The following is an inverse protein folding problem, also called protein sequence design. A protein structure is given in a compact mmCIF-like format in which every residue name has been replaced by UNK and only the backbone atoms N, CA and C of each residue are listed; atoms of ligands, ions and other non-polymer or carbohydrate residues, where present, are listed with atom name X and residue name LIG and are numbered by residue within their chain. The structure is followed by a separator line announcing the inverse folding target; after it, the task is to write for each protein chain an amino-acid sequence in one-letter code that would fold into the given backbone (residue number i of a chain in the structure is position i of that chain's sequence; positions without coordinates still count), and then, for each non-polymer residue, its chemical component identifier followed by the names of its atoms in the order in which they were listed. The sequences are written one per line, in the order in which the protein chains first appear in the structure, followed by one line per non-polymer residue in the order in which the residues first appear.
data_IF_660319789208
#
_entry.id   IF_660319789208
#
_cell.length_a   1.000
_cell.length_b   1.000
_cell.length_c   1.000
_cell.angle_alpha   90.00
_cell.angle_beta   90.00
_cell.angle_gamma   90.00
#
_symmetry.space_group_name_H-M   'P 1'
#
loop_
_entity.id
_entity.type
_entity.pdbx_description
1 polymer ?
#
# COMPACT_ATOMS: atom_id res chain seq x y z
N UNK A 1 -13.17 -9.13 35.41
CA UNK A 1 -13.19 -7.91 34.80
C UNK A 1 -12.31 -6.95 35.24
N UNK A 2 -12.05 -6.12 34.59
CA UNK A 2 -11.21 -4.86 33.81
C UNK A 2 -9.93 -5.89 33.73
N UNK A 3 -10.02 -6.27 32.08
CA UNK A 3 -9.53 -5.87 31.21
C UNK A 3 -8.40 -4.77 30.84
N UNK A 4 -7.24 -4.36 30.66
CA UNK A 4 -6.62 -3.45 30.99
C UNK A 4 -7.42 -2.58 29.90
N UNK A 5 -8.01 -1.48 30.25
CA UNK A 5 -8.35 -0.09 29.11
C UNK A 5 -7.64 0.18 27.82
N UNK A 6 -7.18 -0.03 26.86
CA UNK A 6 -6.93 0.84 25.79
C UNK A 6 -6.45 2.25 26.23
N UNK A 7 -5.39 3.03 26.52
CA UNK A 7 -4.93 4.24 26.45
C UNK A 7 -4.87 4.66 24.62
N UNK A 8 -4.87 5.84 24.40
CA UNK A 8 -4.89 6.57 22.92
C UNK A 8 -3.62 7.15 23.24
N UNK A 9 -2.71 6.60 22.43
CA UNK A 9 -1.26 7.39 22.39
C UNK A 9 -1.33 7.92 20.99
N UNK A 10 -1.58 9.14 20.62
CA UNK A 10 -1.12 10.04 19.81
C UNK A 10 -2.26 9.99 18.36
N UNK A 11 -2.66 11.14 18.41
CA UNK A 11 -3.10 12.19 17.21
C UNK A 11 -2.82 12.90 16.92
N UNK A 12 -2.24 12.79 15.50
CA UNK A 12 -2.31 13.89 14.24
C UNK A 12 -1.25 13.54 13.58
N UNK A 13 -2.70 13.27 12.08
CA UNK A 13 -2.01 13.40 10.72
C UNK A 13 -0.61 12.95 10.06
N UNK A 14 -0.28 11.49 10.15
CA UNK A 14 0.93 11.08 9.67
C UNK A 14 0.35 9.62 8.95
N UNK A 15 -1.12 10.27 8.04
CA UNK A 15 -1.55 8.75 7.17
C UNK A 15 -2.13 9.61 6.16
N UNK A 16 -1.67 9.03 4.61
CA UNK A 16 -2.00 9.20 3.63
C UNK A 16 -2.98 8.58 3.10
N UNK A 17 -4.01 8.99 2.40
CA UNK A 17 -5.35 7.89 1.96
C UNK A 17 -5.39 8.37 0.60
N UNK A 18 -5.45 7.05 0.24
CA UNK A 18 -5.30 6.64 -1.58
C UNK A 18 -7.17 5.82 -1.95
N UNK A 19 -7.12 6.33 -3.07
CA UNK A 19 -8.27 5.90 -3.90
C UNK A 19 -7.61 5.15 -4.79
N UNK A 20 -8.37 3.72 -5.28
CA UNK A 20 -7.31 3.29 -6.51
C UNK A 20 -8.44 3.72 -7.62
N UNK A 21 -8.31 4.03 -8.68
CA UNK A 21 -9.27 3.72 -9.85
C UNK A 21 -9.23 2.46 -10.50
N UNK A 22 -10.74 2.37 -10.90
CA UNK A 22 -10.84 1.02 -12.16
C UNK A 22 -11.96 1.11 -12.78
N UNK A 23 -11.05 1.85 -13.99
CA UNK A 23 -12.16 2.46 -15.42
C UNK A 23 -13.04 3.99 -14.77
N UNK A 24 -14.18 3.48 -15.35
CA UNK A 24 -15.11 4.85 -14.32
C UNK A 24 -15.59 4.94 -13.00
N UNK A 25 -14.70 3.88 -11.84
CA UNK A 25 -14.93 3.70 -10.90
C UNK A 25 -13.81 3.50 -9.94
N UNK A 26 -14.32 3.03 -8.50
CA UNK A 26 -12.90 3.03 -7.50
C UNK A 26 -13.01 1.40 -7.29
N UNK A 27 -11.72 0.87 -6.67
CA UNK A 27 -11.24 -0.55 -6.36
C UNK A 27 -12.34 -0.45 -4.75
N UNK A 28 -13.51 -1.65 -4.78
CA UNK A 28 -14.23 -2.20 -4.09
C UNK A 28 -13.23 -2.44 -2.35
N UNK A 29 -13.76 -2.41 -1.45
CA UNK A 29 -13.32 -3.20 0.18
C UNK A 29 -12.60 -4.48 -0.18
N UNK A 30 -13.13 -5.09 -0.79
CA UNK A 30 -12.78 -6.93 -1.11
C UNK A 30 -11.53 -6.63 -2.46
N UNK A 31 -11.71 -6.12 -2.98
CA UNK A 31 -10.38 -5.49 -4.10
C UNK A 31 -8.88 -4.86 -3.41
N UNK A 32 -9.56 -3.92 -2.14
CA UNK A 32 -8.31 -3.19 -1.52
C UNK A 32 -7.53 -4.27 -0.48
N UNK A 33 -8.35 -5.37 0.01
CA UNK A 33 -7.50 -6.18 0.66
C UNK A 33 -6.94 -6.53 -0.28
N UNK A 34 -7.28 -7.10 -1.60
CA UNK A 34 -5.99 -8.01 -2.41
C UNK A 34 -5.20 -7.10 -2.72
N UNK A 35 -5.43 -5.82 -3.06
CA UNK A 35 -3.87 -4.91 -2.96
C UNK A 35 -3.19 -4.75 -1.87
N UNK A 36 -4.04 -5.19 -0.43
CA UNK A 36 -3.00 -5.02 1.00
C UNK A 36 -2.24 -6.12 1.00
N UNK A 37 -2.87 -7.24 0.52
CA UNK A 37 -2.06 -8.51 0.91
C UNK A 37 -0.77 -8.79 -0.58
N UNK A 38 -1.21 -7.83 -1.48
CA UNK A 38 0.34 -8.03 -2.45
C UNK A 38 0.74 -7.49 -2.55
N UNK A 39 0.69 -5.92 -1.74
CA UNK A 39 1.71 -4.88 -1.34
C UNK A 39 2.42 -5.79 0.06
N UNK A 40 2.58 -6.88 0.82
CA UNK A 40 3.34 -7.61 1.69
C UNK A 40 4.15 -8.75 0.60
N UNK A 41 4.18 -9.10 -0.19
CA UNK A 41 4.47 -10.20 -1.14
C UNK A 41 5.64 -9.62 -2.46
N UNK A 42 6.52 -10.35 -2.83
CA UNK A 42 7.03 -10.25 -3.99
C UNK A 42 6.01 -11.25 -5.11
N UNK A 43 5.44 -9.97 -6.02
CA UNK A 43 4.85 -10.69 -7.04
C UNK A 43 5.27 -10.45 -8.40
N UNK A 44 6.77 -9.97 -8.48
CA UNK A 44 7.29 -9.60 -9.61
C UNK A 44 7.49 -11.13 -10.75
N UNK A 45 7.27 -11.92 -10.28
CA UNK A 45 7.54 -13.41 -11.23
C UNK A 45 5.99 -13.49 -11.91
N UNK A 46 5.10 -13.12 -11.67
CA UNK A 46 3.48 -13.39 -11.71
C UNK A 46 3.14 -12.58 -13.04
N UNK A 47 4.19 -10.73 -13.26
CA UNK A 47 3.87 -10.28 -14.79
C UNK A 47 5.08 -10.17 -15.20
N UNK A 48 5.30 -11.15 -15.85
CA UNK A 48 6.64 -11.15 -16.96
C UNK A 48 6.66 -10.41 -17.83
N UNK A 49 5.49 -9.65 -18.31
CA UNK A 49 5.80 -8.33 -19.08
C UNK A 49 5.70 -7.19 -18.36
N UNK A 50 6.27 -7.25 -17.34
CA UNK A 50 6.32 -5.25 -16.40
C UNK A 50 8.08 -5.18 -16.76
N UNK A 51 8.01 -3.80 -17.07
CA UNK A 51 9.64 -3.45 -16.93
C UNK A 51 10.32 -3.72 -16.25
N UNK A 52 11.70 -3.43 -16.18
CA UNK A 52 12.72 -3.73 -15.29
C UNK A 52 12.70 -2.96 -14.25
N UNK A 53 12.66 -1.73 -14.23
CA UNK A 53 11.36 -0.94 -12.86
C UNK A 53 10.72 -1.16 -12.05
N UNK A 54 9.53 -1.63 -13.11
CA UNK A 54 8.35 -2.18 -12.34
C UNK A 54 8.29 -3.37 -11.89
N UNK A 55 9.52 -4.32 -12.49
CA UNK A 55 9.89 -5.69 -11.64
C UNK A 55 10.37 -5.58 -10.56
N UNK A 56 11.18 -4.46 -10.07
CA UNK A 56 12.04 -4.03 -8.99
C UNK A 56 11.26 -3.54 -7.88
N UNK A 57 9.96 -2.72 -8.49
CA UNK A 57 8.94 -2.39 -7.46
C UNK A 57 7.99 -3.63 -7.35
N UNK A 58 7.34 -4.33 -7.82
CA UNK A 58 7.00 -5.29 -8.05
C UNK A 58 7.62 -6.41 -6.74
N UNK A 59 8.85 -6.65 -6.51
CA UNK A 59 9.69 -7.46 -5.96
C UNK A 59 9.82 -7.15 -4.45
N UNK A 60 9.33 -5.55 -4.19
CA UNK A 60 10.14 -5.17 -3.07
C UNK A 60 8.25 -5.65 -2.06
N UNK A 61 8.77 -5.98 -0.73
CA UNK A 61 7.90 -5.55 0.21
C UNK A 61 7.68 -4.70 1.01
N UNK A 62 6.36 -4.58 0.81
CA UNK A 62 6.07 -2.91 1.21
C UNK A 62 4.67 -3.00 2.74
N UNK A 63 5.11 -2.49 3.50
CA UNK A 63 4.05 -2.40 4.61
C UNK A 63 3.05 -0.93 4.58
N UNK A 64 1.72 -1.13 4.17
CA UNK A 64 1.37 0.06 4.18
C UNK A 64 -0.17 -0.35 5.73
N UNK A 65 -1.05 0.62 5.71
CA UNK A 65 -2.09 0.22 6.60
C UNK A 65 -3.15 -0.09 5.98
N UNK A 66 -3.81 -1.04 6.84
CA UNK A 66 -4.79 -1.67 6.88
C UNK A 66 -6.13 -0.92 5.72
N UNK A 67 -7.00 -1.67 4.40
CA UNK A 67 -8.08 -0.95 4.07
C UNK A 67 -9.03 -0.44 4.83
N UNK A 68 -9.87 0.88 4.56
CA UNK A 68 -10.92 1.31 5.77
C UNK A 68 -12.04 1.63 4.39
N UNK A 69 -13.09 1.27 5.02
CA UNK A 69 -14.09 2.16 4.13
C UNK A 69 -14.45 3.91 4.84
N UNK A 70 -14.30 4.26 3.80
CA UNK A 70 -14.70 5.92 4.61
C UNK A 70 -15.97 6.65 4.24
N UNK A 71 -16.49 5.80 3.45
CA UNK A 71 -17.99 5.94 2.58
C UNK A 71 -18.85 4.60 1.85
N UNK A 72 -19.91 5.05 1.77
CA UNK A 72 -20.75 3.78 1.17
C UNK A 72 -20.33 3.60 -0.06
N UNK A 73 -19.91 4.69 -0.65
CA UNK A 73 -19.50 4.69 -2.24
C UNK A 73 -18.11 3.56 -2.59
N UNK A 74 -17.19 3.54 -1.49
CA UNK A 74 -15.38 3.54 -1.74
C UNK A 74 -14.73 3.18 -0.34
N UNK A 75 -13.61 2.19 -0.94
CA UNK A 75 -13.06 2.07 -0.04
C UNK A 75 -11.50 2.64 0.06
N UNK A 76 -10.44 3.23 1.15
CA UNK A 76 -9.03 3.47 0.94
C UNK A 76 -8.33 2.82 1.22
N UNK A 77 -7.14 2.74 0.66
CA UNK A 77 -5.96 1.99 1.66
C UNK A 77 -4.94 3.46 2.39
N UNK A 78 -4.89 3.31 3.70
CA UNK A 78 -3.84 4.48 4.40
C UNK A 78 -2.74 4.02 4.35
N UNK A 79 -1.22 4.94 4.26
CA UNK A 79 -0.22 4.98 4.12
C UNK A 79 0.49 5.47 5.46
N UNK A 80 0.63 5.01 6.63
CA UNK A 80 1.21 5.20 7.99
C UNK A 80 2.64 5.89 7.23
N UNK A 81 3.02 7.36 7.04
CA UNK A 81 4.30 8.28 7.19
C UNK A 81 4.83 8.66 8.63
N UNK A 82 5.05 7.63 9.41
CA UNK A 82 5.17 7.69 10.93
C UNK A 82 6.17 8.66 11.05
N UNK A 83 6.73 9.10 12.58
CA UNK A 83 7.45 9.59 12.67
C UNK A 83 9.02 8.74 12.69
N UNK A 84 8.69 7.54 12.31
CA UNK A 84 9.92 6.36 12.21
C UNK A 84 10.28 6.65 10.49
N UNK A 85 9.50 6.93 9.60
CA UNK A 85 9.78 7.75 8.03
C UNK A 85 10.86 8.88 8.27
N UNK A 86 10.58 9.99 9.56
CA UNK A 86 11.02 11.42 9.40
C UNK A 86 12.21 10.98 10.28
N UNK A 87 12.11 10.48 11.41
CA UNK A 87 13.23 9.84 12.12
C UNK A 87 14.31 9.16 10.95
N UNK A 88 13.94 8.60 9.79
CA UNK A 88 14.56 7.87 8.71
C UNK A 88 15.12 8.32 7.74
N UNK A 89 14.27 9.35 7.04
CA UNK A 89 14.60 10.93 6.11
C UNK A 89 15.92 11.55 6.83
N UNK A 90 15.85 11.80 8.50
CA UNK A 90 16.60 12.97 8.89
C UNK A 90 17.98 12.14 8.71
N UNK A 91 18.48 10.67 8.87
CA UNK A 91 19.09 10.33 9.02
C UNK A 91 19.82 9.66 7.65
N UNK A 92 19.17 9.32 6.57
CA UNK A 92 19.21 9.29 5.41
C UNK A 92 18.33 9.29 4.05
N UNK A 93 18.20 10.60 3.57
CA UNK A 93 17.17 11.23 3.26
C UNK A 93 16.81 10.60 2.03
N UNK A 94 18.05 10.33 1.08
CA UNK A 94 17.81 9.95 -0.36
C UNK A 94 17.49 8.09 -0.32
N UNK A 95 17.93 7.20 0.51
CA UNK A 95 17.54 6.25 0.92
C UNK A 95 16.01 5.77 1.29
N UNK A 96 15.77 7.02 2.01
CA UNK A 96 14.12 7.05 2.87
C UNK A 96 13.48 7.48 1.40
N UNK A 97 13.51 8.37 0.13
CA UNK A 97 13.19 8.77 -0.50
C UNK A 97 12.95 7.68 -1.70
N UNK A 98 13.89 7.11 -2.32
CA UNK A 98 13.87 6.15 -2.77
C UNK A 98 13.22 4.90 -2.36
N UNK A 99 12.91 4.66 -1.37
CA UNK A 99 12.27 3.42 -0.90
C UNK A 99 10.69 3.69 -0.87
N UNK A 100 10.23 5.17 -0.32
CA UNK A 100 8.81 5.81 -0.94
C UNK A 100 8.70 5.57 -1.88
N UNK A 101 9.32 6.04 -2.58
CA UNK A 101 9.57 5.77 -4.46
C UNK A 101 8.90 4.46 -5.15
N UNK A 102 9.52 3.75 -4.71
CA UNK A 102 9.58 2.12 -5.04
C UNK A 102 8.52 1.50 -4.51
N UNK A 103 7.74 2.00 -3.37
CA UNK A 103 6.12 1.74 -2.54
C UNK A 103 5.47 2.36 -3.35
N UNK A 104 5.49 3.75 -3.54
CA UNK A 104 4.71 4.13 -4.83
C UNK A 104 4.86 3.58 -5.95
N UNK A 105 5.74 3.21 -6.24
CA UNK A 105 5.86 2.11 -7.59
C UNK A 105 4.85 1.52 -8.26
N UNK A 106 5.49 0.36 -6.72
CA UNK A 106 4.69 -1.16 -6.37
C UNK A 106 3.27 -0.45 -6.50
N UNK A 107 2.54 0.39 -6.03
CA UNK A 107 1.08 0.96 -5.56
C UNK A 107 0.69 1.11 -7.77
N UNK A 108 1.63 1.94 -8.38
CA UNK A 108 0.61 2.23 -9.47
C UNK A 108 0.95 0.64 -10.80
N UNK A 109 2.31 0.24 -10.54
CA UNK A 109 2.04 -1.27 -11.00
C UNK A 109 0.87 -2.54 -10.55
N UNK A 110 0.72 -2.59 -9.51
CA UNK A 110 -0.42 -3.80 -8.64
C UNK A 110 -1.76 -2.75 -9.35
N UNK A 111 -2.00 -1.77 -9.91
CA UNK A 111 -3.31 -1.02 -10.14
C UNK A 111 -3.14 -1.28 -11.78
N UNK A 112 -1.93 -1.12 -12.75
CA UNK A 112 -2.00 -1.52 -13.87
C UNK A 112 -2.39 -2.92 -14.18
N UNK A 113 -1.80 -3.59 -13.17
CA UNK A 113 -1.63 -5.00 -13.51
C UNK A 113 -3.65 -6.18 -12.64
N UNK A 114 -3.72 -5.15 -11.78
CA UNK A 114 -4.53 -5.78 -11.23
C UNK A 114 -5.63 -7.36 -11.81
N UNK A 115 -6.25 -7.17 -12.74
CA UNK A 115 -6.82 -7.99 -13.63
C UNK A 115 -6.05 -9.28 -13.55
N UNK A 116 -4.59 -8.91 -13.50
CA UNK A 116 -4.00 -10.58 -14.16
C UNK A 116 -3.49 -10.83 -12.63
N UNK A 117 -3.39 -9.95 -11.74
CA UNK A 117 -2.67 -10.76 -10.24
C UNK A 117 -4.30 -11.19 -9.71
N UNK A 118 -5.13 -10.52 -9.86
CA UNK A 118 -6.58 -11.24 -9.27
C UNK A 118 -6.88 -12.89 -10.33
N UNK A 119 -6.54 -12.42 -11.44
CA UNK A 119 -6.72 -14.33 -12.29
C UNK A 119 -5.91 -15.18 -11.55
N UNK A 120 -4.78 -14.60 -11.08
CA UNK A 120 -3.42 -16.08 -10.61
C UNK A 120 -3.74 -16.42 -9.32
N UNK A 121 -5.22 -16.28 -8.63
CA UNK A 121 -5.57 -16.79 -7.66
C UNK A 121 -4.37 -16.93 -6.13
N UNK A 122 -3.64 -15.42 -6.79
CA UNK A 122 -3.18 -15.17 -5.63
C UNK A 122 -3.19 -14.27 -4.14
#
# INVERSE_FOLDING_TARGET
NNEAQLDVFCLDSDIVSLRIAKGDDWLSMSELRDVYRWMSKDVSSIIPEATAEEKQALSQVAYTGQPVDVADSHAIIRIAIGVDGLLSYLNDAESTLAEDRLTVNKLAALGKYFDKLKQSGL
#
